data_IF_593347044815
#
_entry.id   IF_593347044815
#
_cell.length_a   1.000
_cell.length_b   1.000
_cell.length_c   1.000
_cell.angle_alpha   90.00
_cell.angle_beta   90.00
_cell.angle_gamma   90.00
#
_symmetry.space_group_name_H-M   'P 1'
#
loop_
_entity.id
_entity.type
_entity.pdbx_description
1 polymer ?
#
# COMPACT_ATOMS: atom_id res chain seq x y z
N UNK A 1 -0.74 12.90 25.07
CA UNK A 1 -1.04 11.95 24.34
C UNK A 1 -0.16 12.57 22.75
N UNK A 2 0.55 11.98 21.74
CA UNK A 2 1.67 12.60 20.57
C UNK A 2 0.66 13.09 20.01
N UNK A 3 0.52 13.96 19.51
CA UNK A 3 -0.28 14.99 18.53
C UNK A 3 -0.44 14.03 16.73
N UNK A 4 -1.59 14.34 16.45
CA UNK A 4 -1.67 13.58 14.87
C UNK A 4 -1.02 13.98 14.26
N UNK A 5 0.40 13.37 13.78
CA UNK A 5 1.01 13.36 12.78
C UNK A 5 0.34 13.72 11.31
N UNK A 6 0.32 15.03 10.33
CA UNK A 6 0.06 14.97 9.37
C UNK A 6 0.39 14.33 8.46
N UNK A 7 -0.87 13.54 7.58
CA UNK A 7 -1.01 12.67 6.68
C UNK A 7 0.08 13.04 5.31
N UNK A 8 1.26 11.93 4.96
CA UNK A 8 2.08 12.44 3.87
C UNK A 8 1.47 12.53 3.08
N UNK A 9 1.96 13.30 2.07
CA UNK A 9 1.34 13.53 0.96
C UNK A 9 2.29 13.76 -0.44
N UNK A 10 1.42 12.93 -1.40
CA UNK A 10 2.55 12.82 -2.67
C UNK A 10 2.03 13.66 -3.89
N UNK A 11 2.78 14.19 -4.04
CA UNK A 11 3.05 15.47 -5.33
C UNK A 11 2.92 14.23 -6.86
N UNK A 12 2.21 14.05 -7.79
CA UNK A 12 2.47 13.62 -9.05
C UNK A 12 2.80 14.75 -10.27
N UNK A 13 4.07 14.57 -11.14
CA UNK A 13 3.91 15.64 -12.01
C UNK A 13 3.41 14.71 -13.27
N UNK A 14 2.06 15.69 -13.75
CA UNK A 14 1.86 15.23 -15.48
C UNK A 14 2.08 16.70 -16.35
N UNK A 15 2.28 16.09 -17.40
CA UNK A 15 2.78 17.36 -18.37
C UNK A 15 2.33 16.87 -19.87
N UNK A 16 1.54 17.85 -20.78
CA UNK A 16 0.66 18.09 -21.87
C UNK A 16 1.88 18.61 -22.66
N UNK A 17 1.05 18.37 -23.94
CA UNK A 17 1.84 19.63 -24.90
C UNK A 17 0.47 20.40 -25.74
N UNK A 18 -0.63 19.42 -25.09
CA UNK A 18 -2.02 19.91 -25.81
C UNK A 18 -3.20 19.62 -25.60
N UNK A 19 -3.22 20.00 -24.02
CA UNK A 19 -4.15 19.79 -22.98
C UNK A 19 -4.90 18.39 -23.03
N UNK A 20 -4.90 17.47 -24.14
CA UNK A 20 -5.72 16.12 -24.20
C UNK A 20 -4.83 15.11 -24.06
N UNK A 21 -3.17 14.90 -24.46
CA UNK A 21 -2.59 13.88 -23.49
C UNK A 21 -1.65 14.34 -22.33
N UNK A 22 -1.82 13.43 -21.47
CA UNK A 22 -0.57 13.58 -20.13
C UNK A 22 0.09 12.20 -20.08
N UNK A 23 1.64 12.66 -20.01
CA UNK A 23 2.18 11.67 -19.43
C UNK A 23 3.47 12.36 -18.00
N UNK A 24 3.36 11.20 -17.19
CA UNK A 24 3.87 11.34 -16.03
C UNK A 24 5.33 11.35 -16.13
N UNK A 25 6.09 12.65 -15.15
CA UNK A 25 7.17 13.38 -14.98
C UNK A 25 8.14 12.81 -14.15
N UNK A 26 7.24 12.88 -13.02
CA UNK A 26 7.67 12.76 -11.44
C UNK A 26 6.70 11.96 -10.45
N UNK A 27 7.11 11.87 -9.20
CA UNK A 27 6.70 11.92 -7.90
C UNK A 27 7.04 12.36 -7.02
N UNK A 28 6.65 13.01 -6.11
CA UNK A 28 7.29 13.72 -5.06
C UNK A 28 7.02 12.97 -3.63
N UNK A 29 7.40 12.50 -2.72
CA UNK A 29 6.77 12.23 -0.82
C UNK A 29 7.31 13.16 -0.08
N UNK A 30 6.24 13.80 0.57
CA UNK A 30 6.56 14.60 1.66
C UNK A 30 5.90 13.99 2.63
N UNK A 31 6.65 13.55 3.96
CA UNK A 31 6.06 12.99 5.07
C UNK A 31 6.53 13.39 6.43
N UNK A 32 7.36 14.31 6.67
CA UNK A 32 7.98 14.04 8.01
C UNK A 32 7.85 14.87 8.72
N UNK A 33 6.75 15.78 8.90
CA UNK A 33 6.32 16.98 9.48
C UNK A 33 6.71 18.44 10.31
N UNK A 34 7.84 18.56 9.39
CA UNK A 34 8.58 19.76 9.64
C UNK A 34 7.99 20.96 8.36
N UNK A 35 7.64 21.86 8.65
CA UNK A 35 7.49 23.23 7.88
C UNK A 35 8.64 23.74 7.43
N UNK A 36 9.01 23.16 6.16
CA UNK A 36 10.05 23.86 5.54
C UNK A 36 9.61 23.59 4.11
N UNK A 37 10.67 24.52 3.42
CA UNK A 37 10.29 24.80 1.56
C UNK A 37 11.42 24.29 1.31
N UNK A 38 10.68 23.31 0.22
CA UNK A 38 11.86 22.43 -0.49
C UNK A 38 11.34 22.85 -2.10
N UNK A 39 12.54 23.10 -2.16
CA UNK A 39 12.66 23.71 -4.48
C UNK A 39 12.92 22.37 -5.31
N UNK A 40 11.92 21.84 -5.68
CA UNK A 40 11.99 20.83 -6.60
C UNK A 40 12.15 21.36 -8.06
N UNK A 41 13.42 20.94 -8.91
CA UNK A 41 13.73 21.02 -10.19
C UNK A 41 13.44 19.41 -11.20
N UNK A 42 11.75 19.66 -11.64
CA UNK A 42 11.03 18.41 -12.40
C UNK A 42 10.99 18.60 -14.02
N UNK A 43 12.18 19.29 -14.90
CA UNK A 43 12.55 19.50 -15.90
C UNK A 43 13.66 20.63 -16.12
N UNK A 44 15.03 20.11 -16.49
CA UNK A 44 15.73 20.27 -16.97
C UNK A 44 16.07 21.01 -18.14
N UNK A 45 16.32 22.43 -18.71
CA UNK A 45 16.19 23.10 -19.50
C UNK A 45 16.78 22.85 -20.81
N UNK A 46 15.54 22.28 -21.74
CA UNK A 46 15.69 22.42 -23.04
C UNK A 46 14.29 23.04 -23.83
N UNK A 47 14.67 24.54 -23.77
CA UNK A 47 13.18 25.30 -24.06
C UNK A 47 13.02 24.71 -25.14
N UNK A 48 11.69 23.93 -26.06
CA UNK A 48 11.45 24.21 -27.10
C UNK A 48 9.89 23.84 -26.71
N UNK A 49 9.16 23.50 -25.77
CA UNK A 49 7.45 22.88 -26.09
C UNK A 49 6.80 23.70 -25.22
N UNK A 50 5.94 24.60 -26.10
CA UNK A 50 4.63 24.96 -25.02
C UNK A 50 3.85 23.97 -24.41
N UNK A 51 4.33 23.88 -22.85
CA UNK A 51 3.76 22.45 -22.02
C UNK A 51 2.78 23.03 -20.95
N UNK A 52 1.56 22.17 -20.90
CA UNK A 52 0.88 22.43 -19.58
C UNK A 52 0.95 21.60 -18.74
N UNK A 53 1.17 22.14 -17.00
CA UNK A 53 1.73 20.66 -15.94
C UNK A 53 0.36 20.96 -15.27
N UNK A 54 0.54 19.45 -14.79
CA UNK A 54 -0.95 19.16 -13.52
C UNK A 54 0.12 18.43 -12.33
N UNK A 55 0.02 19.11 -11.68
CA UNK A 55 0.41 18.66 -9.81
C UNK A 55 -0.42 18.30 -9.07
N UNK A 56 -1.02 17.01 -9.09
CA UNK A 56 -1.95 17.11 -8.00
C UNK A 56 -1.39 16.33 -6.51
N UNK A 57 -2.06 16.71 -5.66
CA UNK A 57 -1.97 16.42 -4.50
C UNK A 57 -2.80 15.06 -4.37
N UNK A 58 -2.00 14.22 -3.82
CA UNK A 58 -2.24 12.58 -3.63
C UNK A 58 -2.19 12.53 -1.91
N UNK A 59 -3.29 12.68 -0.89
CA UNK A 59 -3.32 12.43 0.10
C UNK A 59 -3.42 11.23 0.74
N UNK A 60 -2.60 10.26 0.99
CA UNK A 60 -2.54 8.84 1.24
C UNK A 60 -3.65 8.79 2.51
N UNK A 61 -4.17 7.93 2.42
CA UNK A 61 -5.31 8.01 4.00
C UNK A 61 -4.62 7.57 5.18
N UNK A 62 -5.05 8.19 6.35
CA UNK A 62 -4.37 7.03 8.01
C UNK A 62 -4.12 5.94 7.79
N UNK A 63 -2.88 5.57 8.35
CA UNK A 63 -2.45 4.35 9.01
C UNK A 63 -3.85 3.30 9.23
N UNK A 64 -3.64 2.26 8.53
CA UNK A 64 -4.93 1.44 8.36
C UNK A 64 -4.96 0.23 9.46
N UNK A 65 -5.94 0.39 9.99
CA UNK A 65 -6.03 0.00 12.05
C UNK A 65 -7.41 -1.32 11.40
N UNK A 66 -7.27 -2.03 12.68
CA UNK A 66 -8.44 -3.24 12.74
C UNK A 66 -9.37 -2.79 12.07
N UNK A 67 -10.25 -1.40 12.86
CA UNK A 67 -11.42 -0.66 12.43
C UNK A 67 -11.83 -0.45 10.73
N UNK A 68 -10.40 -0.22 9.94
CA UNK A 68 -10.59 0.16 8.52
C UNK A 68 -10.45 -1.17 7.81
N UNK A 69 -10.01 -2.12 8.14
CA UNK A 69 -10.29 -3.32 7.93
C UNK A 69 -11.03 -4.32 7.53
N UNK A 70 -11.74 -4.07 8.93
CA UNK A 70 -12.99 -4.96 9.23
C UNK A 70 -13.76 -5.37 8.22
N UNK A 71 -14.51 -6.57 8.39
CA UNK A 71 -15.35 -7.43 7.43
C UNK A 71 -14.69 -6.73 5.67
N UNK A 72 -13.75 -6.74 5.44
CA UNK A 72 -13.34 -6.52 4.67
C UNK A 72 -12.56 -7.97 3.99
N UNK A 73 -11.92 -7.50 2.54
CA UNK A 73 -11.59 -8.73 1.85
C UNK A 73 -10.27 -8.50 1.25
N UNK A 74 -8.97 -9.06 1.93
CA UNK A 74 -7.81 -8.35 1.17
C UNK A 74 -6.92 -9.38 0.18
N UNK A 75 -6.77 -9.16 -1.49
CA UNK A 75 -6.54 -9.91 -2.18
C UNK A 75 -4.87 -9.71 -2.39
N UNK A 76 -4.23 -10.38 -2.41
CA UNK A 76 -2.87 -10.56 -2.29
C UNK A 76 -2.23 -10.90 -3.33
N UNK A 77 -1.48 -10.62 -5.11
CA UNK A 77 -1.26 -11.59 -6.48
C UNK A 77 0.03 -11.10 -6.32
N UNK A 78 0.63 -12.24 -6.40
CA UNK A 78 2.09 -12.19 -6.83
C UNK A 78 2.85 -13.05 -7.89
N UNK A 79 3.03 -13.34 -8.87
CA UNK A 79 3.22 -13.98 -10.21
C UNK A 79 1.96 -14.87 -10.42
N UNK A 80 2.31 -15.88 -10.31
CA UNK A 80 1.15 -17.30 -11.02
C UNK A 80 0.31 -17.60 -9.24
N UNK A 81 0.43 -16.70 -8.20
CA UNK A 81 0.09 -17.26 -6.97
C UNK A 81 -1.13 -16.06 -6.44
N UNK A 82 -1.71 -16.43 -5.75
CA UNK A 82 -3.03 -15.72 -4.97
C UNK A 82 -3.01 -15.51 -3.34
N UNK A 83 -3.27 -14.94 -2.73
CA UNK A 83 -3.30 -14.54 -1.27
C UNK A 83 -4.46 -14.01 -1.04
N UNK A 84 -5.59 -14.71 -0.55
CA UNK A 84 -7.04 -13.87 -0.10
C UNK A 84 -7.15 -13.93 1.46
N UNK A 85 -7.58 -12.64 1.73
CA UNK A 85 -7.70 -12.75 3.67
C UNK A 85 -9.45 -12.17 3.15
N UNK A 86 -9.74 -12.88 4.48
CA UNK A 86 -11.31 -12.57 4.95
C UNK A 86 -11.24 -12.07 6.47
N UNK A 87 -11.04 -10.39 6.18
CA UNK A 87 -11.35 -10.63 7.60
C UNK A 87 -12.83 -10.47 8.66
N UNK A 88 -12.39 -10.54 9.98
CA UNK A 88 -13.53 -10.76 10.50
C UNK A 88 -13.95 -9.44 11.01
N UNK A 89 -15.51 -9.62 11.32
CA UNK A 89 -16.17 -7.94 11.75
C UNK A 89 -15.23 -7.17 12.45
N UNK A 90 -14.15 -7.65 13.64
CA UNK A 90 -13.59 -7.00 14.10
C UNK A 90 -11.69 -6.07 13.51
N UNK A 91 -11.86 -6.75 12.55
CA UNK A 91 -10.49 -7.05 11.72
C UNK A 91 -9.33 -6.75 12.65
N UNK A 92 -9.45 -7.96 13.44
CA UNK A 92 -8.65 -8.59 14.43
C UNK A 92 -7.81 -10.26 13.90
N UNK A 93 -8.37 -10.66 12.82
CA UNK A 93 -8.33 -11.95 12.22
C UNK A 93 -9.41 -12.21 11.12
N UNK A 94 -9.74 -13.91 11.37
CA UNK A 94 -10.23 -14.45 10.02
C UNK A 94 -9.77 -15.46 9.86
N UNK A 95 -10.13 -15.40 7.91
CA UNK A 95 -9.59 -16.70 7.02
C UNK A 95 -8.90 -16.25 6.08
N UNK A 96 -8.13 -17.35 5.68
CA UNK A 96 -6.85 -17.13 4.50
C UNK A 96 -7.44 -18.48 3.21
N UNK A 97 -7.16 -17.88 2.11
CA UNK A 97 -7.53 -19.21 0.91
C UNK A 97 -6.06 -18.34 0.32
N UNK A 98 -4.75 -19.20 0.13
CA UNK A 98 -4.05 -19.07 -0.88
C UNK A 98 -3.83 -20.79 -1.64
N UNK A 99 -3.51 -19.85 -2.97
CA UNK A 99 -2.96 -20.34 -3.93
C UNK A 99 -1.68 -20.34 -4.75
N UNK A 100 -1.16 -21.70 -4.92
CA UNK A 100 0.29 -21.40 -5.02
C UNK A 100 1.06 -21.34 -6.33
N UNK A 101 -0.28 -21.62 -7.24
CA UNK A 101 -0.25 -22.27 -8.62
C UNK A 101 -0.52 -23.25 -9.14
N UNK A 102 -0.71 -24.30 -8.19
CA UNK A 102 -0.77 -25.63 -8.13
C UNK A 102 -2.19 -26.17 -7.36
N UNK A 103 -1.59 -26.13 -5.85
CA UNK A 103 -2.55 -26.31 -4.56
C UNK A 103 -3.28 -25.76 -3.90
N UNK A 104 -4.37 -25.70 -3.53
CA UNK A 104 -5.47 -24.68 -2.86
C UNK A 104 -5.10 -24.83 -1.40
N UNK A 105 -4.68 -24.03 -0.13
CA UNK A 105 -4.86 -24.43 0.97
C UNK A 105 -5.67 -23.18 1.84
N UNK A 106 -6.26 -23.50 2.88
CA UNK A 106 -7.27 -22.79 3.32
C UNK A 106 -6.76 -22.90 5.04
N UNK A 107 -7.19 -21.56 5.98
CA UNK A 107 -6.99 -22.05 7.19
C UNK A 107 -7.66 -20.66 7.87
N UNK A 108 -7.07 -19.94 9.08
CA UNK A 108 -7.60 -19.34 10.21
C UNK A 108 -6.47 -18.10 9.88
N UNK A 109 -6.58 -16.89 10.45
CA UNK A 109 -5.37 -16.24 10.45
C UNK A 109 -5.72 -16.41 11.90
N UNK A 110 -4.42 -16.08 12.41
CA UNK A 110 -4.40 -16.66 14.26
C UNK A 110 -3.71 -15.33 14.70
N UNK A 111 -3.15 -14.67 14.37
CA UNK A 111 -2.41 -13.52 14.40
C UNK A 111 -2.19 -12.23 13.49
N UNK A 112 -3.08 -11.27 13.68
CA UNK A 112 -3.32 -9.81 12.72
C UNK A 112 -2.28 -8.35 13.94
N UNK A 113 -1.30 -8.28 13.72
CA UNK A 113 -0.88 -7.25 13.87
C UNK A 113 -0.32 -6.16 12.98
N UNK A 114 -0.53 -4.80 13.28
CA UNK A 114 -0.55 -3.69 12.77
C UNK A 114 0.39 -2.99 13.35
N UNK A 115 1.48 -2.38 12.60
CA UNK A 115 2.15 -1.16 12.30
C UNK A 115 2.25 -0.44 11.61
N UNK A 116 1.33 0.95 12.07
CA UNK A 116 1.26 2.26 11.30
C UNK A 116 3.05 2.96 10.84
N UNK A 117 3.23 2.81 9.49
CA UNK A 117 4.35 3.51 9.25
C UNK A 117 3.86 5.17 8.94
N UNK A 118 4.61 5.81 8.80
CA UNK A 118 3.99 7.15 8.72
C UNK A 118 3.48 7.25 6.69
N UNK A 119 4.19 5.76 6.15
CA UNK A 119 3.64 5.67 4.60
C UNK A 119 3.45 4.68 4.17
N UNK A 120 3.45 3.36 5.38
CA UNK A 120 3.11 2.02 4.75
C UNK A 120 1.99 1.42 5.95
N UNK A 121 1.48 0.55 5.39
CA UNK A 121 0.73 -0.10 7.05
C UNK A 121 1.83 -1.99 6.58
N UNK A 122 2.43 -2.17 7.77
CA UNK A 122 2.86 -3.42 7.96
C UNK A 122 2.03 -4.31 8.36
N UNK A 123 1.35 -5.36 8.10
CA UNK A 123 0.65 -6.21 8.30
C UNK A 123 1.27 -7.42 8.69
N UNK A 124 1.31 -8.22 9.92
CA UNK A 124 2.29 -9.94 10.20
C UNK A 124 1.01 -10.34 10.18
N UNK A 125 1.07 -11.18 9.65
CA UNK A 125 -0.31 -12.14 9.13
C UNK A 125 0.25 -13.75 9.42
N UNK A 126 -0.14 -13.96 10.99
CA UNK A 126 0.01 -15.07 11.21
C UNK A 126 -0.85 -16.50 10.69
N UNK A 127 -0.98 -17.54 10.38
CA UNK A 127 -1.35 -18.63 9.48
C UNK A 127 -1.51 -19.77 10.52
N UNK A 128 -2.48 -20.49 10.63
CA UNK A 128 -2.54 -21.98 11.20
C UNK A 128 -1.76 -23.05 10.28
N UNK A 129 -1.96 -22.94 9.08
CA UNK A 129 -1.25 -23.79 7.69
C UNK A 129 0.16 -23.42 7.19
N UNK A 130 0.15 -22.04 6.66
CA UNK A 130 1.66 -21.49 6.09
C UNK A 130 2.59 -20.82 7.71
N UNK A 131 3.70 -20.59 7.40
CA UNK A 131 4.49 -20.00 8.13
C UNK A 131 3.93 -18.21 7.89
N UNK A 132 4.25 -17.46 8.88
CA UNK A 132 4.25 -16.69 9.52
C UNK A 132 4.39 -15.26 7.71
N UNK A 133 3.55 -14.82 7.23
CA UNK A 133 3.76 -13.74 6.57
C UNK A 133 4.00 -12.55 6.74
N UNK A 134 4.66 -11.25 6.67
CA UNK A 134 4.60 -10.31 6.77
C UNK A 134 4.51 -9.70 5.00
N UNK A 135 3.29 -8.61 5.46
CA UNK A 135 2.68 -7.68 4.01
C UNK A 135 3.28 -6.28 4.50
N UNK A 136 4.15 -5.78 4.12
CA UNK A 136 4.12 -4.07 4.03
C UNK A 136 3.75 -3.81 2.51
N UNK A 137 2.37 -3.11 2.78
CA UNK A 137 1.56 -2.30 1.86
C UNK A 137 1.58 -0.88 2.36
N UNK A 138 1.48 -0.16 0.92
CA UNK A 138 1.58 1.17 0.48
C UNK A 138 -0.13 1.49 -0.22
N UNK A 139 -0.69 2.21 0.06
CA UNK A 139 -2.24 2.01 -0.25
C UNK A 139 -3.02 3.56 -0.57
N UNK A 140 -3.82 3.72 -1.56
CA UNK A 140 -4.23 4.35 -1.93
C UNK A 140 -5.21 5.13 -0.86
N UNK A 141 -6.38 4.80 -0.09
CA UNK A 141 -7.22 4.94 0.63
C UNK A 141 -7.52 4.04 1.57
N UNK A 142 -8.02 4.81 3.04
CA UNK A 142 -8.34 3.77 4.63
C UNK A 142 -10.16 3.94 4.43
N UNK A 143 -11.19 4.99 3.51
CA UNK A 143 -12.46 4.77 3.51
C UNK A 143 -12.90 4.28 2.29
N UNK A 144 -12.35 4.86 1.52
CA UNK A 144 -12.71 3.71 0.06
C UNK A 144 -13.60 2.59 0.48
N UNK A 145 -14.18 1.69 -0.24
CA UNK A 145 -15.18 0.76 -0.17
C UNK A 145 -14.09 -0.28 -1.14
N UNK A 146 -13.34 0.76 -1.91
CA UNK A 146 -12.72 0.00 -3.11
C UNK A 146 -10.86 0.53 -2.56
N UNK A 147 -10.06 0.20 -2.01
CA UNK A 147 -8.93 -0.07 -1.45
C UNK A 147 -7.63 -0.56 -2.89
N UNK A 148 -6.80 0.27 -3.36
CA UNK A 148 -5.45 -0.77 -3.97
C UNK A 148 -4.13 -0.23 -3.60
N UNK A 149 -3.06 -1.02 -3.48
CA UNK A 149 -1.71 -0.32 -3.26
C UNK A 149 -0.61 -1.67 -3.89
N UNK A 150 0.34 -1.05 -3.64
CA UNK A 150 1.11 -1.82 -3.81
C UNK A 150 1.71 -2.57 -2.93
N UNK A 151 2.66 -3.51 -2.81
CA UNK A 151 2.99 -4.42 -0.93
C UNK A 151 4.58 -4.81 -1.45
N UNK A 152 5.20 -5.17 -0.36
CA UNK A 152 6.17 -6.43 -0.11
C UNK A 152 5.98 -7.82 0.81
N UNK A 153 6.17 -8.76 0.17
CA UNK A 153 5.73 -9.91 0.80
C UNK A 153 6.67 -10.16 1.42
N UNK A 154 7.23 -10.88 2.96
CA UNK A 154 8.13 -11.49 3.33
C UNK A 154 7.95 -12.91 4.46
N UNK A 155 8.33 -13.38 4.28
CA UNK A 155 8.12 -14.62 5.20
C UNK A 155 9.15 -14.67 5.91
N UNK A 156 8.61 -15.70 6.90
CA UNK A 156 9.41 -15.78 8.22
C UNK A 156 10.34 -16.44 8.11
N UNK A 157 11.11 -17.07 8.38
CA UNK A 157 12.35 -18.10 8.03
C UNK A 157 12.79 -19.49 9.42
N UNK A 158 11.95 -18.30 10.65
CA UNK A 158 12.46 -19.01 11.93
C UNK A 158 13.66 -18.47 12.58
N UNK A 159 14.39 -17.36 11.74
CA UNK A 159 15.21 -16.58 12.52
C UNK A 159 15.26 -15.12 11.65
N UNK A 160 14.99 -15.05 10.72
CA UNK A 160 14.49 -13.51 9.94
C UNK A 160 13.51 -13.20 9.02
N UNK A 161 13.00 -12.28 9.21
CA UNK A 161 12.10 -12.59 7.31
C UNK A 161 13.13 -12.02 6.61
N UNK A 162 12.69 -12.81 5.53
CA UNK A 162 12.85 -12.73 3.90
C UNK A 162 11.90 -12.46 3.09
N UNK A 163 12.62 -11.40 2.30
CA UNK A 163 11.53 -11.05 0.58
C UNK A 163 11.17 -12.13 -0.03
N UNK A 164 10.04 -12.58 0.38
CA UNK A 164 9.56 -13.67 -1.14
C UNK A 164 9.07 -12.85 -2.97
N UNK A 165 8.82 -11.53 -2.55
CA UNK A 165 8.22 -10.74 -3.76
C UNK A 165 7.74 -9.80 -3.45
N UNK A 166 7.70 -8.91 -4.62
CA UNK A 166 6.63 -7.57 -4.38
C UNK A 166 5.68 -7.85 -5.16
N UNK A 167 4.27 -7.06 -5.34
CA UNK A 167 3.12 -7.34 -5.95
C UNK A 167 2.39 -5.99 -5.74
N UNK A 168 0.83 -6.41 -5.74
CA UNK A 168 -0.30 -5.63 -5.96
C UNK A 168 -1.26 -6.13 -4.76
N UNK A 169 -1.67 -5.18 -4.12
CA UNK A 169 -2.92 -6.03 -2.81
C UNK A 169 -4.18 -4.66 -3.48
N UNK A 170 -5.12 -5.05 -2.76
CA UNK A 170 -6.95 -4.59 -2.98
C UNK A 170 -7.73 -5.10 -1.80
N UNK A 171 -8.20 -4.00 -1.31
CA UNK A 171 -9.24 -4.14 -0.27
C UNK A 171 -10.28 -3.60 -0.47
N UNK A 172 -11.45 -4.59 -0.42
CA UNK A 172 -12.72 -4.48 -0.58
C UNK A 172 -14.13 -4.88 0.63
N UNK A 173 -14.86 -4.12 0.33
CA UNK A 173 -15.67 -4.51 1.26
C UNK A 173 -17.27 -5.49 0.61
#
# INVERSE_FOLDING_TARGET
MPAAQPAATVFQLFRSTNLQSWSKRGEIYQGTGSLGSQEIVFENSSLAVQAFYNIPLIQYPGALGPASIASRTLTVNFGAQNLVYQFNAAGSGGTYQYYNGSTLSNGTITYLDFQSGPWSSIWHINHSALSSLQITAALDSSTSTLIQGRMALDKWTGSNWQSVTDGTCTLTK
#
